data_IF_578263974942
#
_entry.id   IF_578263974942
#
_cell.length_a   1.000
_cell.length_b   1.000
_cell.length_c   1.000
_cell.angle_alpha   90.00
_cell.angle_beta   90.00
_cell.angle_gamma   90.00
#
_symmetry.space_group_name_H-M   'P 1'
#
loop_
_entity.id
_entity.type
_entity.pdbx_description
1 polymer ?
#
# COMPACT_ATOMS: atom_id res chain seq x y z
N UNK A 1 -2.53 12.67 56.84
CA UNK A 1 -2.65 12.76 55.38
C UNK A 1 -1.99 13.43 54.99
N UNK A 2 -0.67 13.42 54.82
CA UNK A 2 0.33 14.34 54.21
C UNK A 2 0.00 14.45 52.82
N UNK A 3 1.05 16.19 52.14
CA UNK A 3 0.94 16.56 51.08
C UNK A 3 1.15 15.64 49.91
N UNK A 4 2.15 14.85 50.23
CA UNK A 4 2.50 13.54 48.98
C UNK A 4 1.66 12.73 48.88
N UNK A 5 0.45 12.28 49.68
CA UNK A 5 -0.87 11.51 49.08
C UNK A 5 -1.34 11.86 47.97
N UNK A 6 -1.67 13.49 48.17
CA UNK A 6 -2.34 14.24 47.21
C UNK A 6 -1.42 14.51 45.78
N UNK A 7 -0.17 14.40 45.49
CA UNK A 7 0.66 14.10 44.30
C UNK A 7 0.31 12.75 43.31
N UNK A 8 0.11 11.90 44.54
CA UNK A 8 0.18 10.60 43.51
C UNK A 8 -1.13 10.45 42.66
N UNK A 9 -2.35 11.19 43.14
CA UNK A 9 -3.85 10.60 42.48
C UNK A 9 -3.45 11.96 41.14
N UNK A 10 -2.80 12.87 40.88
CA UNK A 10 -3.03 13.56 40.05
C UNK A 10 -1.82 13.07 38.59
N UNK A 11 -1.33 12.16 38.44
CA UNK A 11 -0.25 11.27 37.52
C UNK A 11 -1.42 9.85 36.77
N UNK A 12 -2.20 9.79 36.99
CA UNK A 12 -3.27 8.87 35.89
C UNK A 12 -3.48 9.46 34.80
N UNK A 13 -2.52 9.43 33.77
CA UNK A 13 -2.77 9.66 32.39
C UNK A 13 -3.47 8.66 32.18
N UNK A 14 -4.99 8.35 31.79
CA UNK A 14 -5.82 7.76 31.30
C UNK A 14 -5.34 6.72 30.31
N UNK A 15 -5.97 5.60 30.34
CA UNK A 15 -4.64 4.64 28.85
C UNK A 15 -5.23 5.17 27.81
N UNK A 16 -4.46 5.76 27.26
CA UNK A 16 -5.44 5.77 25.54
C UNK A 16 -6.24 4.72 25.28
N UNK A 17 -6.96 4.78 24.70
CA UNK A 17 -7.57 3.34 23.94
C UNK A 17 -7.15 2.76 22.63
N UNK A 18 -6.61 1.38 23.39
CA UNK A 18 -6.09 0.86 22.08
C UNK A 18 -6.76 1.08 20.95
N UNK A 19 -6.46 1.06 20.14
CA UNK A 19 -7.10 1.97 18.71
C UNK A 19 -6.81 0.43 17.79
N UNK A 20 -7.95 -0.47 17.85
CA UNK A 20 -7.11 -1.95 17.45
C UNK A 20 -7.23 -1.47 15.93
N UNK A 21 -5.92 -1.84 15.25
CA UNK A 21 -6.06 -1.69 13.73
C UNK A 21 -7.09 -2.18 13.08
N UNK A 22 -7.60 -1.70 11.90
CA UNK A 22 -8.68 -1.68 11.30
C UNK A 22 -8.78 -2.83 10.30
N UNK A 23 -7.15 -2.97 9.62
CA UNK A 23 -6.20 -4.15 8.75
C UNK A 23 -5.53 -4.92 9.70
N UNK A 24 -5.44 -6.55 9.43
CA UNK A 24 -4.36 -7.08 9.95
C UNK A 24 -3.15 -6.92 8.99
N UNK A 25 -1.72 -7.26 9.70
CA UNK A 25 -0.64 -7.50 8.91
C UNK A 25 -1.24 -7.95 7.46
N UNK A 26 -1.49 -9.32 7.47
CA UNK A 26 -2.17 -10.23 6.53
C UNK A 26 -2.92 -9.15 5.66
N UNK A 27 -3.49 -8.42 5.43
CA UNK A 27 -4.74 -7.93 4.95
C UNK A 27 -3.70 -6.48 4.28
N UNK A 28 -3.01 -5.99 5.13
CA UNK A 28 -1.83 -4.96 4.10
C UNK A 28 -0.96 -5.49 3.02
N UNK A 29 -0.77 -6.80 3.75
CA UNK A 29 0.14 -7.60 2.75
C UNK A 29 -0.57 -8.29 1.52
N UNK A 30 -1.64 -8.47 1.46
CA UNK A 30 -2.30 -8.74 0.14
C UNK A 30 -2.51 -7.50 -0.07
N UNK A 31 -3.00 -6.83 0.29
CA UNK A 31 -3.54 -5.25 -0.33
C UNK A 31 -1.60 -4.95 -1.01
N UNK A 32 -0.58 -5.08 -0.53
CA UNK A 32 0.19 -4.45 -1.37
C UNK A 32 0.72 -5.41 -2.62
N UNK A 33 0.33 -7.08 -2.79
CA UNK A 33 0.37 -7.74 -3.20
C UNK A 33 -0.90 -7.46 -4.27
N UNK A 34 -1.54 -7.09 -4.02
CA UNK A 34 -2.97 -6.07 -5.28
C UNK A 34 -2.28 -5.46 -6.35
N UNK A 35 -1.86 -4.19 -5.47
CA UNK A 35 -0.93 -2.96 -5.74
C UNK A 35 0.26 -3.65 -7.08
N UNK A 36 0.99 -4.44 -6.31
CA UNK A 36 1.98 -4.61 -7.19
C UNK A 36 1.39 -5.12 -8.91
N UNK A 37 0.29 -6.03 -8.78
CA UNK A 37 -0.16 -6.67 -9.98
C UNK A 37 -1.13 -5.59 -10.78
N UNK A 38 -1.45 -4.66 -10.42
CA UNK A 38 -2.20 -2.96 -10.70
C UNK A 38 -1.18 -2.10 -11.48
N UNK A 39 0.26 -2.08 -10.89
CA UNK A 39 1.39 -1.78 -10.91
C UNK A 39 1.59 -2.63 -12.97
N UNK A 40 2.04 -3.96 -12.66
CA UNK A 40 1.95 -4.62 -14.02
C UNK A 40 1.22 -4.41 -15.11
N UNK A 41 0.18 -4.54 -14.71
CA UNK A 41 -1.24 -5.06 -15.39
C UNK A 41 -1.29 -3.57 -15.84
N UNK A 42 -0.84 -2.34 -15.61
CA UNK A 42 -0.93 -0.51 -16.19
C UNK A 42 0.28 -0.51 -17.05
N UNK A 43 1.92 -1.24 -16.78
CA UNK A 43 2.74 -1.31 -17.86
C UNK A 43 2.44 -2.05 -18.99
N UNK A 44 2.04 -3.50 -18.73
CA UNK A 44 1.80 -4.25 -19.89
C UNK A 44 0.52 -3.28 -20.73
N UNK A 45 -0.55 -2.66 -20.38
CA UNK A 45 -0.88 -1.73 -20.72
C UNK A 45 -0.48 -1.00 -21.43
N UNK A 46 0.22 0.11 -21.30
CA UNK A 46 1.22 0.97 -21.49
C UNK A 46 1.84 0.42 -23.22
N UNK A 47 2.45 -0.90 -22.76
CA UNK A 47 3.35 -1.60 -23.92
C UNK A 47 2.07 -2.21 -24.89
N UNK A 48 1.28 -2.38 -25.00
CA UNK A 48 0.12 -3.21 -26.31
C UNK A 48 -0.79 -1.96 -26.58
N UNK A 49 -1.13 -0.90 -25.98
CA UNK A 49 -1.66 0.04 -26.57
C UNK A 49 -1.03 0.86 -27.76
N UNK A 50 -0.26 1.01 -27.93
CA UNK A 50 0.15 1.75 -29.72
C UNK A 50 0.10 -0.05 -30.91
N UNK A 51 0.48 -0.44 -30.06
CA UNK A 51 0.41 -1.71 -31.24
C UNK A 51 -1.41 -2.18 -30.87
N UNK A 52 -1.93 -2.12 -30.60
CA UNK A 52 -3.89 -2.27 -30.49
C UNK A 52 -4.02 -0.99 -31.17
N UNK A 53 -4.16 0.06 -30.88
CA UNK A 53 -4.35 1.30 -31.92
C UNK A 53 -3.87 0.78 -33.40
N UNK A 54 -2.60 0.84 -33.48
CA UNK A 54 -2.30 0.09 -34.98
C UNK A 54 -3.13 -0.72 -35.59
N UNK A 55 -3.30 -2.04 -35.05
CA UNK A 55 -4.65 -2.92 -35.46
C UNK A 55 -5.67 -2.37 -35.75
N UNK A 56 -6.08 -0.72 -35.33
CA UNK A 56 -7.28 -0.73 -34.97
C UNK A 56 -8.14 -1.79 -34.38
N UNK A 57 -7.85 -1.82 -33.64
CA UNK A 57 -8.48 -3.24 -32.27
C UNK A 57 -9.44 -2.38 -31.57
N UNK A 58 -10.59 -2.89 -31.60
CA UNK A 58 -11.52 -2.30 -29.98
C UNK A 58 -11.52 -2.25 -28.71
N UNK A 59 -9.65 -2.85 -28.73
CA UNK A 59 -9.56 -2.95 -27.35
C UNK A 59 -8.86 -2.19 -27.31
N UNK A 60 -7.87 -1.23 -27.55
CA UNK A 60 -7.29 0.12 -27.36
C UNK A 60 -7.39 1.04 -26.80
N UNK A 61 -8.65 1.45 -26.69
CA UNK A 61 -9.41 2.56 -25.51
C UNK A 61 -8.85 1.92 -24.38
N UNK A 62 -9.63 0.47 -24.00
CA UNK A 62 -9.47 -0.08 -22.72
C UNK A 62 -8.01 -0.53 -22.02
N UNK A 63 -7.32 -0.85 -23.03
CA UNK A 63 -5.55 -0.59 -22.86
C UNK A 63 -5.27 1.02 -22.53
N UNK A 64 -5.40 2.17 -23.26
CA UNK A 64 -5.35 3.20 -23.20
C UNK A 64 -5.95 3.96 -21.37
N UNK A 65 -7.20 3.54 -20.92
CA UNK A 65 -7.31 3.89 -19.34
C UNK A 65 -6.82 3.19 -18.41
N UNK A 66 -6.32 1.83 -18.60
CA UNK A 66 -5.70 1.03 -17.70
C UNK A 66 -4.22 1.61 -17.88
N UNK A 67 -3.31 1.71 -18.89
CA UNK A 67 -2.38 2.71 -19.06
C UNK A 67 -2.40 4.51 -18.40
N UNK A 68 -3.00 5.05 -18.42
CA UNK A 68 -3.28 6.44 -18.36
C UNK A 68 -4.08 7.10 -17.12
N UNK A 69 -5.21 6.45 -17.30
CA UNK A 69 -6.29 6.88 -16.93
C UNK A 69 -6.15 6.75 -15.07
N UNK A 70 -5.67 5.05 -14.54
CA UNK A 70 -5.39 4.66 -13.29
C UNK A 70 -4.39 5.74 -12.38
N UNK A 71 -3.36 5.86 -13.55
CA UNK A 71 -2.04 6.23 -12.85
C UNK A 71 -2.19 7.02 -11.35
N UNK A 72 -2.62 8.01 -11.56
CA UNK A 72 -2.84 9.00 -10.47
C UNK A 72 -3.86 8.17 -9.41
N UNK A 73 -4.50 7.42 -9.37
CA UNK A 73 -4.86 6.19 -8.05
C UNK A 73 -4.07 5.37 -7.79
N UNK A 74 -3.51 4.63 -8.82
CA UNK A 74 -2.31 3.49 -8.49
C UNK A 74 -1.23 4.17 -7.87
N UNK A 75 -0.54 5.31 -8.09
CA UNK A 75 0.46 6.24 -6.94
C UNK A 75 -0.06 6.11 -5.96
N UNK A 76 -1.06 6.88 -5.78
CA UNK A 76 -1.82 7.59 -4.29
C UNK A 76 -2.40 5.78 -3.25
N UNK A 77 -2.39 4.82 -3.65
CA UNK A 77 -2.67 3.59 -3.24
C UNK A 77 -1.80 2.82 -2.72
N UNK A 78 -0.47 2.71 -3.74
CA UNK A 78 1.05 2.24 -3.15
C UNK A 78 1.26 3.51 -2.17
N UNK A 79 1.58 4.47 -2.29
CA UNK A 79 2.42 5.58 -1.52
C UNK A 79 1.50 5.45 0.51
N UNK A 80 0.13 4.59 0.25
CA UNK A 80 -0.61 4.90 1.16
C UNK A 80 -0.42 3.30 1.92
N UNK A 81 -0.62 1.76 0.92
CA UNK A 81 -0.23 0.96 1.28
C UNK A 81 1.59 0.37 1.95
N UNK A 82 2.58 1.59 1.37
CA UNK A 82 3.80 1.51 1.78
C UNK A 82 3.95 2.09 3.40
N UNK A 83 2.90 3.08 3.25
CA UNK A 83 3.06 3.80 4.77
C UNK A 83 2.52 3.03 5.50
N UNK A 84 1.08 2.01 5.55
CA UNK A 84 0.92 0.69 6.22
C UNK A 84 2.22 -0.06 6.68
N UNK A 85 2.24 -0.80 5.58
CA UNK A 85 3.20 -1.70 5.50
C UNK A 85 4.45 -1.04 6.74
N UNK A 86 5.02 0.00 6.32
CA UNK A 86 5.90 0.33 7.68
C UNK A 86 5.61 0.34 8.78
N UNK A 87 4.79 0.21 9.39
CA UNK A 87 3.97 -0.09 10.22
C UNK A 87 4.50 -1.08 10.90
N UNK A 88 3.94 -2.36 10.34
CA UNK A 88 4.30 -4.02 10.42
C UNK A 88 5.27 -4.11 11.00
N UNK A 89 5.52 -5.01 12.04
CA UNK A 89 6.53 -5.75 12.91
C UNK A 89 7.40 -6.27 11.91
N UNK A 90 8.54 -6.03 11.37
CA UNK A 90 9.72 -6.95 10.74
C UNK A 90 9.69 -8.33 11.70
N UNK A 91 9.61 -8.57 12.37
CA UNK A 91 9.86 -10.16 13.05
C UNK A 91 8.47 -10.96 12.77
N UNK A 92 7.27 -10.45 12.02
CA UNK A 92 6.17 -11.37 11.37
C UNK A 92 6.38 -11.83 10.40
N UNK A 93 6.06 -13.43 10.35
CA UNK A 93 6.55 -14.04 9.74
C UNK A 93 5.63 -13.71 8.24
N UNK A 94 4.35 -13.15 8.20
CA UNK A 94 4.03 -12.90 6.77
C UNK A 94 4.95 -11.84 5.83
N UNK A 95 4.97 -10.62 6.92
CA UNK A 95 5.99 -9.42 6.72
C UNK A 95 7.62 -9.94 5.99
N UNK A 96 8.24 -10.79 6.72
CA UNK A 96 9.27 -11.42 6.48
C UNK A 96 8.96 -11.64 4.77
N UNK A 97 7.84 -13.04 4.87
CA UNK A 97 8.07 -13.73 3.18
C UNK A 97 7.51 -12.93 2.69
N UNK A 98 6.69 -11.31 2.41
CA UNK A 98 6.30 -10.08 1.77
C UNK A 98 7.84 -9.42 1.25
N UNK A 99 8.64 -9.28 1.62
CA UNK A 99 9.87 -8.26 2.08
C UNK A 99 10.57 -8.34 0.20
N UNK A 100 11.02 -9.10 -0.22
CA UNK A 100 10.85 -9.03 -2.16
C UNK A 100 9.64 -8.16 -2.76
N UNK A 101 8.87 -8.84 -2.48
CA UNK A 101 7.42 -7.44 -3.38
C UNK A 101 7.45 -6.17 -2.88
N UNK A 102 7.41 -5.95 -1.17
CA UNK A 102 7.50 -4.84 -0.88
C UNK A 102 8.71 -4.09 -1.09
N UNK A 103 9.89 -4.75 -1.53
CA UNK A 103 11.12 -3.92 -2.46
C UNK A 103 10.89 -3.95 -3.76
N UNK A 104 9.99 -4.67 -4.34
CA UNK A 104 9.72 -4.29 -6.02
C UNK A 104 8.57 -2.84 -5.87
N UNK A 105 7.93 -2.88 -4.96
CA UNK A 105 7.12 -1.43 -5.08
C UNK A 105 7.48 -0.33 -4.24
N UNK A 106 8.57 -0.58 -3.35
CA UNK A 106 8.97 0.88 -3.78
C UNK A 106 9.93 1.12 -4.47
N UNK A 107 10.74 0.22 -5.11
CA UNK A 107 11.23 0.61 -5.85
C UNK A 107 10.93 1.08 -7.59
N UNK A 108 9.56 1.09 -7.27
CA UNK A 108 8.89 1.44 -8.74
C UNK A 108 9.24 1.42 -9.84
N UNK A 109 9.28 0.08 -9.93
CA UNK A 109 10.38 -0.81 -10.76
C UNK A 109 9.59 -0.60 -12.52
N UNK A 110 8.12 -0.44 -12.29
CA UNK A 110 7.40 0.11 -13.72
C UNK A 110 7.38 1.72 -13.65
N UNK A 111 7.75 2.74 -13.17
CA UNK A 111 7.76 4.16 -13.79
C UNK A 111 9.17 4.47 -14.90
N UNK A 112 8.29 4.66 -15.82
CA UNK A 112 9.24 4.85 -17.12
C UNK A 112 7.98 6.02 -17.78
#
# INVERSE_FOLDING_TARGET
>A
MDILDREAEKSAIPPQPHIQPQFTAEDIILLCYVQLWMEKAQQLSKQLYPVMRELNSDYYGKLFDLAYETRHITNRTRDTLLREAAKLDPANYTVHRARSMLAQLRARQFEF
#
